data_IF_257348467492
#
_entry.id   IF_257348467492
#
_cell.length_a   1.000
_cell.length_b   1.000
_cell.length_c   1.000
_cell.angle_alpha   90.00
_cell.angle_beta   90.00
_cell.angle_gamma   90.00
#
_symmetry.space_group_name_H-M   'P 1'
#
loop_
_entity.id
_entity.type
_entity.pdbx_description
1 polymer ?
#
# COMPACT_ATOMS: atom_id res chain seq x y z
N UNK A 1 25.47 -23.79 3.94
CA UNK A 1 25.56 -22.50 2.87
C UNK A 1 24.50 -22.38 2.09
N UNK A 2 23.40 -21.08 1.70
CA UNK A 2 22.56 -20.98 1.39
C UNK A 2 23.00 -20.56 0.10
N UNK A 3 22.54 -21.55 -1.20
CA UNK A 3 22.47 -21.07 -2.35
C UNK A 3 21.38 -20.16 -2.78
N UNK A 4 22.40 -18.74 -2.60
CA UNK A 4 20.93 -17.78 -2.97
C UNK A 4 21.03 -17.53 -4.86
N UNK A 5 20.80 -18.47 -5.34
CA UNK A 5 20.93 -18.02 -6.73
C UNK A 5 20.27 -17.25 -6.94
N UNK A 6 20.75 -15.85 -7.51
CA UNK A 6 19.81 -14.62 -8.03
C UNK A 6 19.83 -14.79 -9.55
N UNK A 7 18.38 -14.58 -9.88
CA UNK A 7 18.27 -14.36 -11.17
C UNK A 7 18.74 -13.38 -11.70
N UNK A 8 19.04 -13.26 -12.56
CA UNK A 8 19.39 -12.36 -14.09
C UNK A 8 18.65 -11.49 -14.34
N UNK A 9 18.74 -10.58 -15.09
CA UNK A 9 17.66 -9.58 -16.02
C UNK A 9 16.63 -10.49 -16.92
N UNK A 10 17.90 -10.89 -17.90
CA UNK A 10 17.08 -12.03 -19.02
C UNK A 10 16.69 -13.18 -18.77
N UNK A 11 16.83 -13.51 -17.51
CA UNK A 11 15.70 -14.75 -16.61
C UNK A 11 14.93 -14.75 -16.41
N UNK A 12 14.30 -13.21 -15.69
CA UNK A 12 13.26 -12.54 -15.41
C UNK A 12 12.47 -11.95 -16.53
N UNK A 13 12.33 -12.77 -17.60
CA UNK A 13 11.04 -12.46 -18.81
C UNK A 13 9.86 -12.94 -18.03
N UNK A 14 9.01 -12.54 -17.46
CA UNK A 14 7.26 -12.86 -17.00
C UNK A 14 6.55 -12.72 -18.46
N UNK A 15 6.93 -11.98 -19.50
CA UNK A 15 6.16 -11.75 -20.72
C UNK A 15 5.78 -13.36 -21.28
N UNK A 16 6.49 -14.50 -21.16
CA UNK A 16 6.03 -15.57 -21.57
C UNK A 16 5.81 -16.76 -20.64
N UNK A 17 5.35 -16.22 -19.13
CA UNK A 17 4.61 -16.95 -18.53
C UNK A 17 3.53 -17.28 -18.09
N UNK A 18 2.98 -17.94 -18.28
CA UNK A 18 1.22 -18.07 -18.41
C UNK A 18 0.19 -17.79 -16.98
N UNK A 19 1.30 -17.23 -16.08
CA UNK A 19 0.71 -16.94 -14.77
C UNK A 19 0.25 -15.31 -14.91
N UNK A 20 1.13 -14.92 -15.64
CA UNK A 20 1.15 -13.56 -15.99
C UNK A 20 0.46 -12.94 -17.03
N UNK A 21 -0.57 -12.19 -16.91
CA UNK A 21 -1.79 -11.57 -18.27
C UNK A 21 -1.37 -9.99 -18.34
N UNK A 22 -1.05 -9.58 -19.80
CA UNK A 22 -0.87 -8.17 -19.89
C UNK A 22 -2.66 -7.74 -20.09
N UNK A 23 -2.77 -6.63 -19.60
CA UNK A 23 -4.06 -5.49 -19.50
C UNK A 23 -4.13 -4.71 -20.19
N UNK A 24 -3.40 -4.38 -20.86
CA UNK A 24 -2.63 -2.84 -21.61
C UNK A 24 -2.22 -2.10 -21.26
N UNK A 25 -1.58 -1.01 -21.47
CA UNK A 25 -0.86 0.56 -21.05
C UNK A 25 -0.08 0.13 -20.27
N UNK A 26 0.80 -0.76 -20.17
CA UNK A 26 1.92 -1.52 -19.55
C UNK A 26 1.46 -2.12 -18.13
N UNK A 27 0.95 -2.49 -17.91
CA UNK A 27 0.26 -3.40 -17.05
C UNK A 27 -0.25 -4.61 -17.11
N UNK A 28 0.47 -5.57 -15.61
CA UNK A 28 0.60 -6.49 -15.62
C UNK A 28 -0.14 -7.34 -14.22
N UNK A 29 -1.20 -8.53 -14.81
CA UNK A 29 -2.06 -9.08 -13.61
C UNK A 29 -0.90 -10.32 -13.50
N UNK A 30 -0.75 -10.62 -12.04
CA UNK A 30 0.46 -12.06 -12.02
C UNK A 30 -0.83 -12.88 -11.09
N UNK A 31 -0.80 -13.95 -11.34
CA UNK A 31 -1.83 -14.87 -10.42
C UNK A 31 -0.80 -15.64 -9.81
N UNK A 32 -1.02 -15.65 -8.17
CA UNK A 32 -0.61 -16.34 -7.06
C UNK A 32 -0.98 -17.72 -7.70
N UNK A 33 -0.23 -18.71 -7.72
CA UNK A 33 -0.04 -20.16 -7.86
C UNK A 33 -2.24 -20.70 -7.75
N UNK A 34 -3.10 -21.27 -8.30
CA UNK A 34 -3.21 -22.04 -7.98
C UNK A 34 -5.21 -22.58 -8.65
N UNK A 35 -5.41 -21.33 -9.70
CA UNK A 35 -6.11 -21.94 -10.47
C UNK A 35 -6.30 -20.96 -12.24
N UNK A 36 -5.76 -22.54 -12.77
CA UNK A 36 -6.20 -22.10 -14.25
C UNK A 36 -7.44 -22.32 -14.49
N UNK A 37 -8.25 -20.93 -14.44
CA UNK A 37 -9.21 -20.84 -14.91
C UNK A 37 -9.76 -19.30 -15.48
N UNK A 38 -9.98 -19.89 -16.90
CA UNK A 38 -10.33 -18.00 -17.54
C UNK A 38 -11.47 -17.59 -17.22
N UNK A 39 -11.35 -16.34 -17.37
CA UNK A 39 -12.67 -15.84 -16.36
C UNK A 39 -13.29 -16.08 -17.73
N UNK A 40 -14.53 -16.53 -17.93
CA UNK A 40 -15.60 -16.91 -18.68
C UNK A 40 -16.93 -16.29 -17.67
N UNK A 41 -17.73 -15.24 -18.58
CA UNK A 41 -18.73 -14.18 -18.33
C UNK A 41 -19.89 -15.11 -17.79
N UNK A 42 -20.23 -14.12 -16.85
CA UNK A 42 -21.47 -14.24 -16.40
C UNK A 42 -22.29 -14.59 -15.46
N UNK A 43 -23.00 -14.74 -14.52
CA UNK A 43 -24.22 -15.00 -13.63
C UNK A 43 -24.20 -15.43 -12.14
N UNK A 44 -24.71 -15.00 -11.24
CA UNK A 44 -24.90 -15.12 -9.91
C UNK A 44 -25.42 -16.48 -9.64
N UNK A 45 -26.19 -16.89 -8.58
CA UNK A 45 -25.88 -17.03 -7.14
C UNK A 45 -25.20 -18.39 -6.33
N UNK A 46 -24.62 -18.86 -5.30
CA UNK A 46 -24.33 -19.37 -4.69
C UNK A 46 -23.60 -19.99 -3.51
N UNK A 47 -23.35 -19.59 -2.26
CA UNK A 47 -23.32 -20.12 -0.70
C UNK A 47 -21.78 -20.94 -0.54
N UNK A 48 -21.17 -20.23 0.82
CA UNK A 48 -20.26 -20.64 1.79
C UNK A 48 -18.96 -20.95 1.45
N UNK A 49 -17.95 -20.16 1.62
CA UNK A 49 -17.13 -19.83 3.36
C UNK A 49 -16.12 -20.50 2.98
N UNK A 50 -15.04 -19.89 3.19
CA UNK A 50 -13.38 -20.04 3.43
C UNK A 50 -12.72 -18.65 3.57
N UNK A 51 -13.01 -18.18 4.87
CA UNK A 51 -11.90 -16.98 5.91
C UNK A 51 -11.12 -16.08 4.70
N UNK A 52 -11.79 -14.81 3.97
CA UNK A 52 -12.03 -13.76 3.95
C UNK A 52 -10.80 -12.99 4.70
N UNK A 53 -9.29 -12.84 4.75
CA UNK A 53 -8.73 -11.82 5.03
C UNK A 53 -9.24 -10.41 4.32
N UNK A 54 -10.25 -9.89 4.69
CA UNK A 54 -10.96 -8.74 4.61
C UNK A 54 -10.07 -7.85 3.42
N UNK A 55 -10.81 -8.23 2.48
CA UNK A 55 -10.87 -6.96 1.32
C UNK A 55 -11.67 -6.05 2.00
N UNK A 56 -10.29 -5.00 2.56
CA UNK A 56 -10.52 -3.54 2.73
C UNK A 56 -11.36 -3.34 0.77
N UNK A 57 -12.38 -3.38 0.61
CA UNK A 57 -13.33 -2.98 0.19
C UNK A 57 -13.86 -1.29 1.08
N UNK A 58 -12.73 -0.38 1.25
CA UNK A 58 -12.44 0.57 2.13
C UNK A 58 -12.99 1.32 0.71
N UNK A 59 -14.52 2.21 0.62
CA UNK A 59 -15.03 2.91 -0.09
C UNK A 59 -14.74 4.27 -0.60
N UNK A 60 -13.25 3.78 -1.57
CA UNK A 60 -12.86 5.07 -2.74
C UNK A 60 -14.52 5.11 -2.83
N UNK A 61 -14.64 6.37 -2.19
CA UNK A 61 -16.14 7.18 -2.64
C UNK A 61 -15.53 7.80 -3.63
N UNK A 62 -16.46 7.76 -4.90
CA UNK A 62 -16.43 8.03 -6.39
C UNK A 62 -15.69 9.18 -6.30
N UNK A 63 -15.74 10.47 -5.04
CA UNK A 63 -15.56 12.24 -4.27
C UNK A 63 -14.18 11.69 -3.95
N UNK A 64 -13.61 10.88 -3.41
CA UNK A 64 -11.78 11.08 -3.26
C UNK A 64 -10.87 11.20 -4.41
N UNK A 65 -10.40 12.18 -4.00
CA UNK A 65 -9.03 12.70 -5.49
C UNK A 65 -8.29 12.49 -4.74
N UNK A 66 -7.86 11.95 -4.07
CA UNK A 66 -5.90 11.68 -3.37
C UNK A 66 -6.15 10.48 -2.25
N UNK A 67 -5.58 9.62 -2.86
CA UNK A 67 -5.35 8.18 -2.40
C UNK A 67 -3.76 7.80 -2.16
N UNK A 68 -3.11 7.26 -0.63
CA UNK A 68 -1.96 7.52 -0.56
C UNK A 68 -2.10 5.45 0.01
N UNK A 69 -1.33 4.62 -0.43
CA UNK A 69 -0.98 3.34 0.15
C UNK A 69 0.51 3.39 0.63
N UNK A 70 0.49 3.05 2.09
CA UNK A 70 1.55 2.80 3.06
C UNK A 70 1.91 1.55 3.53
N UNK A 71 3.11 0.98 3.22
CA UNK A 71 3.56 -0.03 4.16
C UNK A 71 4.76 0.53 4.80
N UNK A 72 4.81 -0.33 6.12
CA UNK A 72 5.58 -0.37 7.24
C UNK A 72 5.94 -1.35 8.19
N UNK A 73 7.22 -1.76 8.05
CA UNK A 73 8.00 -2.55 8.95
C UNK A 73 8.77 -2.14 9.26
N UNK A 74 8.62 -2.98 10.44
CA UNK A 74 9.25 -2.43 11.85
C UNK A 74 9.77 -3.61 12.35
N UNK A 75 10.56 -3.61 13.34
CA UNK A 75 11.44 -4.87 14.33
C UNK A 75 10.41 -5.85 14.46
N UNK A 76 9.26 -5.14 15.14
CA UNK A 76 8.37 -6.01 15.72
C UNK A 76 7.28 -6.39 14.80
N UNK A 77 7.23 -5.78 13.67
CA UNK A 77 5.45 -6.10 12.90
C UNK A 77 5.61 -5.40 11.32
N UNK A 78 4.99 -6.42 10.52
CA UNK A 78 5.04 -5.14 9.50
C UNK A 78 3.17 -4.84 9.37
N UNK A 79 2.78 -3.83 8.65
CA UNK A 79 1.45 -3.45 8.14
C UNK A 79 1.52 -2.12 7.63
N UNK A 80 -0.08 -2.27 6.72
CA UNK A 80 -0.07 -1.75 5.50
C UNK A 80 -1.51 -0.63 6.00
N UNK A 81 -1.43 0.36 5.27
CA UNK A 81 -2.42 1.44 5.15
C UNK A 81 -3.30 1.78 4.27
N UNK A 82 -4.34 2.04 3.92
CA UNK A 82 -4.69 2.96 2.40
C UNK A 82 -5.25 4.18 3.10
N UNK A 83 -4.99 5.52 2.99
CA UNK A 83 -5.52 6.85 3.39
C UNK A 83 -6.12 7.27 1.95
N UNK A 84 -7.37 7.24 1.81
CA UNK A 84 -8.06 8.23 0.99
C UNK A 84 -8.66 9.43 1.23
N UNK A 85 -9.03 10.47 0.48
CA UNK A 85 -10.26 11.61 0.58
C UNK A 85 -9.57 12.97 -0.47
N UNK A 86 -10.68 13.72 -0.18
CA UNK A 86 -10.41 14.95 -1.07
C UNK A 86 -10.12 16.25 -0.62
N UNK A 87 -9.82 16.10 0.69
CA UNK A 87 -8.49 17.27 1.08
C UNK A 87 -7.23 16.45 1.56
N UNK A 88 -5.71 16.57 0.45
CA UNK A 88 -4.78 16.46 0.40
C UNK A 88 -4.07 16.97 2.06
N UNK A 89 -4.26 17.77 2.31
CA UNK A 89 -3.52 17.69 4.22
C UNK A 89 -4.29 16.72 4.81
N UNK A 90 -5.41 16.88 4.90
CA UNK A 90 -6.03 15.59 6.19
C UNK A 90 -5.49 14.35 5.50
N UNK A 91 -5.75 13.66 4.39
CA UNK A 91 -4.77 12.48 4.13
C UNK A 91 -3.34 12.46 4.25
N UNK A 92 -2.93 13.64 4.24
CA UNK A 92 -1.40 13.51 4.48
C UNK A 92 -0.82 13.49 6.25
N UNK A 93 -2.05 13.88 6.73
CA UNK A 93 -1.84 14.12 7.90
C UNK A 93 -1.96 12.53 8.40
N UNK A 94 -2.87 11.95 7.89
CA UNK A 94 -3.66 10.80 8.72
C UNK A 94 -2.43 9.43 8.08
N UNK A 95 -1.96 9.73 7.22
CA UNK A 95 -0.29 9.02 6.94
C UNK A 95 0.29 9.17 7.76
N UNK A 96 0.90 10.09 8.13
CA UNK A 96 1.92 10.51 9.38
C UNK A 96 1.28 10.45 10.28
N UNK A 97 -0.25 10.18 10.74
CA UNK A 97 -0.22 9.70 12.08
C UNK A 97 -0.13 8.30 12.18
N UNK A 98 -0.25 7.42 11.21
CA UNK A 98 -0.22 6.08 10.92
C UNK A 98 1.01 5.43 11.48
N UNK A 99 1.82 6.24 10.40
CA UNK A 99 3.17 5.71 10.46
C UNK A 99 3.51 6.27 12.29
N UNK A 100 3.52 7.49 12.59
CA UNK A 100 3.98 7.53 14.07
C UNK A 100 3.55 7.04 15.09
N UNK A 101 2.18 6.45 15.14
CA UNK A 101 1.51 5.29 16.07
C UNK A 101 2.41 3.59 15.91
N UNK A 102 2.36 3.85 14.48
CA UNK A 102 3.40 2.47 14.10
C UNK A 102 5.23 2.47 14.79
N UNK A 103 5.94 3.61 14.84
CA UNK A 103 7.36 3.52 15.08
C UNK A 103 6.98 4.01 16.56
N UNK A 104 6.07 4.48 17.02
CA UNK A 104 6.27 5.06 18.59
C UNK A 104 5.29 4.70 19.52
N UNK A 105 4.22 3.80 19.16
CA UNK A 105 2.99 3.29 19.78
C UNK A 105 2.74 4.09 21.47
N UNK A 106 3.59 3.80 21.94
CA UNK A 106 3.39 4.51 23.74
C UNK A 106 3.97 6.24 23.40
N UNK A 107 3.77 6.29 22.26
CA UNK A 107 4.34 8.29 22.34
C UNK A 107 3.42 8.71 21.80
N UNK A 108 3.20 10.10 21.87
CA UNK A 108 1.90 10.49 20.87
C UNK A 108 2.40 11.21 19.52
N UNK A 109 1.32 10.87 18.96
CA UNK A 109 1.78 11.20 17.38
C UNK A 109 2.78 12.62 16.62
N UNK A 110 2.11 13.33 17.63
CA UNK A 110 2.44 15.03 16.63
C UNK A 110 3.86 15.06 17.60
N UNK A 111 4.37 13.98 18.95
CA UNK A 111 6.02 14.10 18.90
C UNK A 111 6.36 13.78 18.08
N UNK A 112 6.13 12.77 17.73
CA UNK A 112 7.24 11.41 16.92
C UNK A 112 7.15 12.42 15.44
N UNK A 113 6.26 12.59 15.12
CA UNK A 113 6.29 13.50 13.44
C UNK A 113 7.53 14.80 14.37
N UNK A 114 7.27 15.40 15.14
CA UNK A 114 7.96 16.68 15.54
C UNK A 114 9.72 15.97 14.93
N UNK A 115 9.52 15.05 15.83
CA UNK A 115 10.95 14.73 15.73
C UNK A 115 11.69 13.98 14.47
N UNK A 116 10.78 13.05 13.63
CA UNK A 116 10.78 12.89 12.45
C UNK A 116 11.33 13.82 11.73
N UNK A 117 10.55 14.96 11.60
CA UNK A 117 10.68 16.11 10.64
C UNK A 117 12.09 16.91 11.38
N UNK A 118 12.36 17.20 12.32
CA UNK A 118 12.97 17.77 12.86
C UNK A 118 14.92 17.08 12.56
N UNK A 119 15.07 15.97 12.62
CA UNK A 119 15.68 15.06 11.90
C UNK A 119 15.81 15.46 10.64
N UNK A 120 15.01 15.59 9.30
CA UNK A 120 15.10 15.44 8.29
C UNK A 120 15.48 17.03 7.28
N UNK A 121 15.98 16.57 6.33
CA UNK A 121 16.10 17.95 5.90
C UNK A 121 14.98 19.32 5.56
N UNK A 122 13.84 18.58 5.76
CA UNK A 122 12.58 19.05 5.81
C UNK A 122 12.16 20.04 7.18
N UNK A 123 13.36 20.85 7.91
CA UNK A 123 13.03 21.27 8.61
C UNK A 123 11.55 22.31 8.77
N UNK A 124 11.09 21.72 9.45
CA UNK A 124 10.11 23.09 10.16
C UNK A 124 10.06 24.32 9.94
N UNK A 125 10.55 24.88 9.32
CA UNK A 125 10.55 26.48 9.04
C UNK A 125 9.34 27.31 10.07
N UNK A 126 9.47 27.58 10.91
CA UNK A 126 8.44 28.51 11.34
C UNK A 126 7.70 29.38 10.20
N UNK A 127 5.93 28.99 9.85
CA UNK A 127 5.39 29.48 9.12
C UNK A 127 6.05 30.96 8.86
N UNK A 128 6.32 31.41 7.84
CA UNK A 128 5.74 32.91 7.62
C UNK A 128 4.87 33.20 8.10
N UNK A 129 4.34 34.29 8.70
CA UNK A 129 3.43 35.35 9.55
C UNK A 129 2.87 36.11 7.94
N UNK A 130 2.36 35.35 7.61
CA UNK A 130 1.70 36.64 6.14
C UNK A 130 0.98 37.63 6.70
N UNK A 131 1.37 38.88 6.20
CA UNK A 131 0.27 39.96 7.15
C UNK A 131 -0.80 40.80 6.74
#
# INVERSE_FOLDING_TARGET
>A
MTDRTYVTPDELDFTEDDSVRELGDDRYVVAVDGDGGRPEAAAEPGRRAVEERASTDDESSDSDRYYLELGARTDVAEDETVVAGDDIGAVFADALRWYARRVAPSERPQKVVNVLLSDTEFAVTDRVRDR
#
